data_IF_560349101509
#
_entry.id   IF_560349101509
#
_cell.length_a   1.000
_cell.length_b   1.000
_cell.length_c   1.000
_cell.angle_alpha   90.00
_cell.angle_beta   90.00
_cell.angle_gamma   90.00
#
_symmetry.space_group_name_H-M   'P 1'
#
loop_
_entity.id
_entity.type
_entity.pdbx_description
1 polymer ?
#
# COMPACT_ATOMS: atom_id res chain seq x y z
N UNK A 1 -29.08 -12.97 -12.07
CA UNK A 1 -28.40 -13.69 -11.35
C UNK A 1 -27.44 -12.91 -10.79
N UNK A 2 -27.81 -12.60 -9.47
CA UNK A 2 -27.59 -11.52 -8.68
C UNK A 2 -26.03 -11.99 -7.83
N UNK A 3 -25.05 -11.05 -8.74
CA UNK A 3 -23.31 -11.74 -7.87
C UNK A 3 -23.70 -11.30 -6.35
N UNK A 4 -23.28 -12.31 -5.95
CA UNK A 4 -22.86 -12.65 -4.13
C UNK A 4 -22.08 -11.41 -4.11
N UNK A 5 -22.84 -9.86 -3.71
CA UNK A 5 -21.78 -9.01 -2.81
C UNK A 5 -21.18 -10.13 -1.85
N UNK A 6 -19.82 -10.06 -1.67
CA UNK A 6 -19.32 -9.58 -0.43
C UNK A 6 -17.70 -9.76 -0.02
N UNK A 7 -16.99 -10.50 -1.07
CA UNK A 7 -15.59 -10.38 -1.28
C UNK A 7 -14.58 -9.68 -1.66
N UNK A 8 -13.96 -9.73 -1.03
CA UNK A 8 -12.76 -8.09 -2.13
C UNK A 8 -12.04 -9.51 -3.31
N UNK A 9 -11.50 -8.86 -4.23
CA UNK A 9 -10.57 -10.14 -5.18
C UNK A 9 -9.49 -10.35 -4.59
N UNK A 10 -9.10 -9.70 -3.48
CA UNK A 10 -7.50 -10.72 -2.61
C UNK A 10 -7.90 -11.45 -2.04
N UNK A 11 -9.33 -11.56 -1.63
CA UNK A 11 -9.15 -12.61 -0.13
C UNK A 11 -9.75 -13.72 -1.49
N UNK A 12 -10.37 -13.77 -2.95
CA UNK A 12 -11.18 -14.78 -3.56
C UNK A 12 -9.71 -15.29 -3.85
N UNK A 13 -8.80 -14.50 -4.28
CA UNK A 13 -7.43 -15.37 -4.71
C UNK A 13 -6.93 -15.78 -3.78
N UNK A 14 -6.94 -15.38 -2.84
CA UNK A 14 -5.76 -16.06 -1.63
C UNK A 14 -6.42 -17.42 -1.49
N UNK A 15 -8.19 -17.46 -0.92
CA UNK A 15 -8.38 -18.93 -0.69
C UNK A 15 -8.48 -19.40 -1.78
N UNK A 16 -8.29 -19.59 -3.10
CA UNK A 16 -7.71 -20.17 -4.21
C UNK A 16 -6.67 -20.42 -4.30
N UNK A 17 -5.61 -20.27 -3.76
CA UNK A 17 -4.17 -20.28 -3.81
C UNK A 17 -4.01 -21.74 -2.24
N UNK A 18 -4.64 -21.00 -0.99
CA UNK A 18 -4.14 -21.55 -0.08
C UNK A 18 -5.07 -22.82 0.36
N UNK A 19 -6.43 -23.26 -0.64
CA UNK A 19 -7.62 -24.02 -0.63
C UNK A 19 -8.25 -24.53 0.66
N UNK A 20 -8.24 -22.75 1.68
CA UNK A 20 -9.11 -22.46 2.54
C UNK A 20 -10.63 -21.64 2.25
N UNK A 21 -11.43 -22.27 2.97
CA UNK A 21 -12.81 -22.01 2.97
C UNK A 21 -12.79 -20.39 3.58
N UNK A 22 -13.29 -19.74 3.24
CA UNK A 22 -13.46 -18.51 3.91
C UNK A 22 -14.54 -18.11 4.65
N UNK A 23 -13.88 -17.08 6.14
CA UNK A 23 -14.88 -17.33 7.35
C UNK A 23 -16.68 -16.73 6.89
N UNK A 24 -17.88 -17.51 6.77
CA UNK A 24 -18.66 -17.39 6.28
C UNK A 24 -19.49 -18.92 5.56
N UNK A 25 -18.85 -19.75 5.53
CA UNK A 25 -19.35 -20.96 5.09
C UNK A 25 -19.66 -21.33 3.52
N UNK A 26 -18.56 -20.93 2.70
CA UNK A 26 -18.96 -21.23 1.35
C UNK A 26 -17.92 -22.71 0.33
N UNK A 27 -18.80 -24.11 0.86
CA UNK A 27 -18.49 -24.88 0.71
C UNK A 27 -17.83 -25.59 -0.30
N UNK A 28 -17.05 -26.74 -0.24
CA UNK A 28 -16.53 -27.67 -1.04
C UNK A 28 -17.22 -27.23 -2.13
N UNK A 29 -16.40 -27.15 -3.20
CA UNK A 29 -17.26 -26.57 -4.93
C UNK A 29 -17.57 -25.24 -5.19
N UNK A 30 -16.67 -24.20 -4.49
CA UNK A 30 -16.67 -22.76 -4.77
C UNK A 30 -15.45 -22.89 -5.65
N UNK A 31 -15.91 -22.44 -6.86
CA UNK A 31 -14.83 -21.38 -7.31
C UNK A 31 -14.59 -20.76 -7.50
N UNK A 32 -13.57 -20.09 -6.87
CA UNK A 32 -12.60 -18.72 -6.39
C UNK A 32 -11.98 -18.51 -7.11
N UNK A 33 -11.30 -18.96 -8.55
CA UNK A 33 -10.91 -19.09 -9.86
C UNK A 33 -11.78 -18.10 -10.59
N UNK A 34 -13.12 -19.02 -10.89
CA UNK A 34 -14.39 -18.13 -11.29
C UNK A 34 -15.04 -16.73 -11.04
N UNK A 35 -14.74 -16.54 -9.40
CA UNK A 35 -14.75 -15.38 -8.55
C UNK A 35 -14.28 -14.50 -9.12
N UNK A 36 -12.85 -14.81 -9.52
CA UNK A 36 -12.07 -13.58 -9.48
C UNK A 36 -12.07 -13.07 -10.49
N UNK A 37 -12.05 -14.77 -11.58
CA UNK A 37 -12.42 -14.04 -12.99
C UNK A 37 -13.55 -13.00 -13.14
N UNK A 38 -14.63 -13.09 -12.75
CA UNK A 38 -16.22 -12.43 -13.14
C UNK A 38 -14.93 -11.00 -12.59
N UNK A 39 -14.59 -10.72 -11.70
CA UNK A 39 -14.36 -9.27 -11.02
C UNK A 39 -13.15 -8.46 -12.06
N UNK A 40 -12.62 -9.47 -12.88
CA UNK A 40 -11.22 -8.84 -13.50
C UNK A 40 -12.13 -8.57 -15.03
N UNK A 41 -12.99 -9.42 -15.11
CA UNK A 41 -13.80 -9.15 -16.71
C UNK A 41 -14.87 -7.69 -16.13
N UNK A 42 -15.42 -7.47 -15.19
CA UNK A 42 -16.08 -6.28 -14.48
C UNK A 42 -15.06 -5.20 -14.32
N UNK A 43 -14.01 -5.55 -13.96
CA UNK A 43 -13.07 -4.29 -14.37
C UNK A 43 -12.28 -3.84 -15.36
N UNK A 44 -12.36 -4.89 -16.49
CA UNK A 44 -12.14 -4.39 -17.70
C UNK A 44 -13.43 -3.94 -18.78
N UNK A 45 -14.76 -4.34 -18.22
CA UNK A 45 -15.87 -4.09 -18.92
C UNK A 45 -15.86 -2.32 -19.13
N UNK A 46 -16.87 -1.74 -20.28
CA UNK A 46 -16.90 -0.41 -20.57
C UNK A 46 -18.26 -0.13 -19.60
N UNK A 47 -18.44 -0.64 -18.09
CA UNK A 47 -18.68 -0.40 -16.86
C UNK A 47 -18.17 0.66 -16.13
N UNK A 48 -16.52 0.43 -16.22
CA UNK A 48 -15.61 1.20 -15.04
C UNK A 48 -14.87 2.14 -16.08
N UNK A 49 -14.86 3.07 -15.89
CA UNK A 49 -13.93 4.02 -16.89
C UNK A 49 -12.84 4.28 -16.86
N UNK A 50 -11.77 4.39 -17.74
CA UNK A 50 -10.41 4.14 -17.85
C UNK A 50 -9.92 5.36 -18.64
N UNK A 51 -8.84 6.05 -18.43
CA UNK A 51 -8.05 6.80 -19.04
C UNK A 51 -7.84 6.85 -20.58
N UNK A 52 -7.31 7.32 -21.23
CA UNK A 52 -7.22 7.30 -23.18
C UNK A 52 -5.90 6.02 -23.26
N UNK A 53 -4.97 6.10 -21.87
CA UNK A 53 -4.03 5.23 -22.35
C UNK A 53 -4.71 3.87 -21.61
N UNK A 54 -5.59 3.72 -20.73
CA UNK A 54 -5.85 2.28 -20.29
C UNK A 54 -5.77 2.27 -19.10
N UNK A 55 -5.74 3.48 -18.24
CA UNK A 55 -5.83 3.35 -16.45
C UNK A 55 -7.11 3.01 -16.07
N UNK A 56 -7.33 2.02 -15.33
CA UNK A 56 -8.59 1.63 -14.88
C UNK A 56 -9.10 2.23 -13.83
N UNK A 57 -10.16 2.91 -13.49
CA UNK A 57 -10.57 3.91 -12.51
C UNK A 57 -10.67 3.40 -11.06
N UNK A 58 -10.27 4.32 -10.19
CA UNK A 58 -10.59 3.82 -8.81
C UNK A 58 -11.86 3.38 -8.52
N UNK A 59 -13.10 4.15 -9.13
CA UNK A 59 -14.67 4.11 -9.03
C UNK A 59 -15.35 3.73 -10.21
N UNK A 60 -16.24 3.92 -10.40
CA UNK A 60 -17.32 3.64 -11.75
C UNK A 60 -18.30 4.54 -12.04
N UNK A 61 -18.70 4.95 -11.26
CA UNK A 61 -19.55 6.28 -11.23
C UNK A 61 -18.84 7.81 -12.13
N UNK A 62 -17.35 7.89 -11.90
CA UNK A 62 -16.31 8.82 -12.72
C UNK A 62 -14.83 8.10 -13.12
N UNK A 63 -14.41 8.66 -13.71
CA UNK A 63 -13.01 8.43 -14.19
C UNK A 63 -12.18 9.04 -12.68
N UNK A 64 -11.36 8.40 -11.74
CA UNK A 64 -10.97 9.08 -10.88
C UNK A 64 -9.78 7.89 -10.44
N UNK A 65 -8.38 8.23 -10.58
CA UNK A 65 -7.25 7.40 -10.42
C UNK A 65 -6.95 7.46 -8.81
N UNK A 66 -6.96 7.02 -7.92
CA UNK A 66 -6.38 6.80 -6.34
C UNK A 66 -5.45 6.54 -6.01
N UNK A 67 -4.40 6.98 -5.75
CA UNK A 67 -2.69 6.26 -4.98
C UNK A 67 -3.34 4.39 -4.60
N UNK A 68 -4.36 4.56 -3.80
CA UNK A 68 -4.92 3.11 -2.99
C UNK A 68 -4.88 2.21 -4.40
N UNK A 69 -5.60 2.42 -5.69
CA UNK A 69 -5.65 1.54 -6.18
C UNK A 69 -4.65 0.72 -6.64
N UNK A 70 -3.08 1.08 -6.71
CA UNK A 70 -1.95 0.47 -6.94
C UNK A 70 -1.67 -0.57 -5.59
N UNK A 71 -2.57 -1.24 -5.07
CA UNK A 71 -2.39 -2.29 -3.80
C UNK A 71 -3.36 -3.05 -4.37
N UNK A 72 -4.58 -2.60 -4.28
CA UNK A 72 -5.93 -3.22 -4.41
C UNK A 72 -6.02 -4.74 -5.85
N UNK A 73 -5.50 -4.06 -6.97
CA UNK A 73 -6.00 -4.03 -8.47
C UNK A 73 -4.39 -5.57 -8.91
N UNK A 74 -4.01 -4.51 -9.31
CA UNK A 74 -2.42 -4.72 -10.13
C UNK A 74 -1.93 -6.04 -9.35
N UNK A 75 -2.18 -6.15 -7.80
CA UNK A 75 -1.61 -7.34 -7.44
C UNK A 75 -2.32 -8.90 -7.65
N UNK A 76 -3.96 -8.67 -7.62
CA UNK A 76 -5.10 -9.59 -8.18
C UNK A 76 -4.84 -9.96 -9.63
N UNK A 77 -4.38 -9.08 -10.54
CA UNK A 77 -4.40 -9.30 -12.23
C UNK A 77 -2.86 -10.34 -12.03
N UNK A 78 -1.65 -9.98 -10.88
CA UNK A 78 -0.65 -10.39 -10.92
C UNK A 78 -1.02 -12.10 -10.50
N UNK A 79 -1.66 -12.18 -9.47
CA UNK A 79 -1.99 -13.02 -9.13
C UNK A 79 -2.71 -14.47 -9.71
N UNK A 80 -3.59 -13.61 -10.10
CA UNK A 80 -4.49 -14.52 -10.89
C UNK A 80 -3.79 -14.88 -12.46
N UNK A 81 -3.11 -14.25 -12.90
CA UNK A 81 -1.94 -14.51 -14.38
C UNK A 81 -0.70 -15.55 -13.91
N UNK A 82 -0.17 -15.61 -12.74
CA UNK A 82 0.43 -16.91 -12.09
C UNK A 82 -0.92 -18.17 -11.58
N UNK A 83 -1.86 -17.65 -11.25
CA UNK A 83 -2.69 -19.27 -11.08
C UNK A 83 -3.23 -19.91 -12.18
N UNK A 84 -3.44 -19.11 -13.10
CA UNK A 84 -3.94 -19.43 -14.85
C UNK A 84 -2.74 -19.65 -15.89
N UNK A 85 -1.10 -19.46 -15.33
CA UNK A 85 -0.36 -18.99 -16.48
C UNK A 85 -0.93 -18.67 -17.56
N UNK A 86 -1.14 -17.50 -17.47
CA UNK A 86 -1.46 -16.41 -18.36
C UNK A 86 -1.07 -15.44 -17.86
N UNK A 87 0.07 -15.10 -19.14
CA UNK A 87 1.45 -13.62 -19.01
C UNK A 87 0.65 -12.61 -19.12
N UNK A 88 -0.03 -11.99 -19.90
CA UNK A 88 -0.98 -11.31 -20.53
C UNK A 88 -1.31 -9.92 -18.86
N UNK A 89 -1.56 -11.16 -17.77
CA UNK A 89 -2.33 -10.98 -16.52
C UNK A 89 -1.37 -10.01 -15.73
N UNK A 90 -0.12 -10.23 -15.76
CA UNK A 90 1.20 -10.51 -15.29
C UNK A 90 1.62 -9.12 -15.58
N UNK A 91 1.58 -8.68 -17.17
CA UNK A 91 1.68 -7.54 -17.56
C UNK A 91 0.71 -6.46 -17.72
N UNK A 92 -0.62 -7.18 -17.40
CA UNK A 92 -1.49 -6.03 -17.45
C UNK A 92 -1.24 -4.92 -15.67
N UNK A 93 -1.09 -6.24 -14.61
CA UNK A 93 -0.52 -5.46 -13.33
C UNK A 93 0.43 -4.74 -13.70
N UNK A 94 1.31 -4.81 -14.38
CA UNK A 94 2.71 -3.92 -14.54
C UNK A 94 1.93 -3.25 -15.12
N UNK A 95 1.66 -3.02 -16.20
CA UNK A 95 0.87 -1.60 -17.35
C UNK A 95 -0.19 -0.74 -16.19
N UNK A 96 -0.80 -1.15 -15.07
CA UNK A 96 -1.63 -0.51 -14.31
C UNK A 96 -0.90 0.52 -13.37
N UNK A 97 0.18 -0.08 -12.86
CA UNK A 97 1.29 0.48 -11.83
C UNK A 97 2.02 1.84 -12.18
N UNK A 98 2.60 1.34 -13.76
CA UNK A 98 3.25 2.02 -14.98
C UNK A 98 1.96 3.68 -14.95
N UNK A 99 0.84 3.21 -14.98
CA UNK A 99 0.41 4.16 -15.34
C UNK A 99 -0.23 5.19 -14.59
N UNK A 100 -0.81 4.47 -13.15
CA UNK A 100 -1.08 4.99 -12.06
C UNK A 100 0.54 6.15 -11.59
N UNK A 101 1.60 5.76 -11.93
CA UNK A 101 2.92 6.27 -11.92
C UNK A 101 2.89 7.53 -12.50
N UNK A 102 2.07 7.38 -13.93
CA UNK A 102 2.68 8.32 -14.53
C UNK A 102 1.61 9.59 -14.63
N UNK A 103 0.89 9.44 -14.18
CA UNK A 103 -0.47 10.20 -13.61
C UNK A 103 -0.12 10.63 -11.94
N UNK A 104 0.17 9.83 -10.98
CA UNK A 104 -0.06 10.49 -9.62
C UNK A 104 0.86 10.72 -9.19
N UNK A 105 2.56 10.38 -9.89
CA UNK A 105 3.62 10.77 -8.99
C UNK A 105 4.04 12.06 -9.54
N UNK A 106 4.19 13.10 -8.48
CA UNK A 106 4.43 14.27 -8.94
C UNK A 106 6.11 15.10 -8.71
N UNK A 107 6.16 15.42 -10.70
CA UNK A 107 7.12 15.44 -10.94
C UNK A 107 8.66 16.23 -10.13
N UNK A 108 7.76 16.93 -9.30
CA UNK A 108 9.09 17.97 -8.66
C UNK A 108 9.52 17.56 -7.22
N UNK A 109 8.46 17.00 -6.44
CA UNK A 109 8.72 15.90 -4.89
C UNK A 109 8.94 14.59 -5.29
N UNK A 110 8.63 13.97 -6.21
CA UNK A 110 8.27 12.50 -6.78
C UNK A 110 7.56 11.69 -5.40
N UNK A 111 6.83 12.67 -4.76
CA UNK A 111 5.48 12.19 -3.64
C UNK A 111 4.24 11.69 -4.53
N UNK A 112 3.49 11.23 -4.57
CA UNK A 112 2.07 10.79 -5.27
C UNK A 112 1.07 11.36 -4.47
N UNK A 113 0.14 12.16 -5.50
CA UNK A 113 -0.65 12.97 -5.05
C UNK A 113 -2.08 11.40 -4.96
N UNK A 114 -2.67 11.77 -3.83
CA UNK A 114 -3.80 11.10 -3.60
C UNK A 114 -4.80 10.63 -4.38
N UNK A 115 -5.61 11.50 -5.13
CA UNK A 115 -6.86 11.39 -5.95
C UNK A 115 -6.59 12.11 -7.01
N UNK A 116 -6.60 11.90 -7.97
CA UNK A 116 -6.61 13.02 -9.22
C UNK A 116 -7.68 12.61 -10.75
N UNK A 117 -8.13 13.54 -11.37
CA UNK A 117 -8.56 13.46 -12.86
C UNK A 117 -10.28 13.20 -12.43
N UNK A 118 -10.63 13.14 -11.04
CA UNK A 118 -12.60 13.18 -10.84
C UNK A 118 -12.78 14.79 -10.77
N UNK A 119 -13.77 15.09 -10.73
CA UNK A 119 -14.64 15.99 -10.25
C UNK A 119 -15.35 15.96 -8.54
N UNK A 120 -15.97 17.06 -8.59
CA UNK A 120 -16.22 17.21 -7.21
C UNK A 120 -18.38 16.88 -7.22
N UNK A 121 -18.27 15.71 -7.92
CA UNK A 121 -19.52 15.07 -8.05
C UNK A 121 -19.75 14.28 -6.99
N UNK A 122 -21.00 14.56 -6.02
CA UNK A 122 -21.27 13.67 -5.29
C UNK A 122 -20.35 13.85 -3.66
N UNK A 123 -19.92 14.93 -3.98
CA UNK A 123 -19.30 15.83 -2.60
C UNK A 123 -17.98 15.47 -2.17
N UNK A 124 -17.37 14.29 -3.01
CA UNK A 124 -16.37 14.31 -2.34
C UNK A 124 -14.96 14.91 -3.56
N UNK A 125 -14.27 16.05 -2.92
CA UNK A 125 -13.28 16.39 -3.65
C UNK A 125 -12.01 15.52 -4.24
N UNK A 126 -11.91 16.05 -5.76
CA UNK A 126 -10.51 15.41 -5.70
C UNK A 126 -10.00 15.82 -4.59
N UNK A 127 -8.95 15.18 -4.41
CA UNK A 127 -7.40 15.22 -3.33
C UNK A 127 -6.40 15.14 -4.28
N UNK A 128 -5.70 16.55 -4.57
CA UNK A 128 -4.33 16.51 -4.78
C UNK A 128 -3.32 16.42 -4.06
N UNK A 129 -3.48 16.47 -2.81
CA UNK A 129 -2.61 15.72 -1.45
C UNK A 129 -1.84 14.54 -1.43
N UNK A 130 -0.52 14.77 -1.00
CA UNK A 130 0.33 14.01 -0.90
C UNK A 130 -0.04 12.88 0.52
N UNK A 131 -0.77 12.25 0.34
CA UNK A 131 -1.40 11.53 1.46
C UNK A 131 -0.59 10.42 1.86
N UNK A 132 0.38 10.36 2.81
CA UNK A 132 1.06 9.49 2.85
C UNK A 132 0.97 7.86 2.87
N UNK A 133 -0.29 7.88 3.36
CA UNK A 133 -0.64 6.03 3.86
C UNK A 133 -0.75 5.96 1.75
N UNK A 134 -1.45 6.63 0.82
CA UNK A 134 -1.59 6.49 -0.70
C UNK A 134 -0.29 6.59 -1.17
N UNK A 135 0.98 6.85 -0.62
CA UNK A 135 2.12 6.65 -1.28
C UNK A 135 2.75 5.68 -0.48
N UNK A 136 2.43 4.77 0.35
CA UNK A 136 2.49 3.59 1.16
C UNK A 136 2.26 2.47 0.29
N UNK A 137 0.72 2.66 -0.25
CA UNK A 137 -0.12 1.53 -0.84
C UNK A 137 0.62 1.55 -2.46
N UNK A 138 0.99 2.66 -2.73
CA UNK A 138 1.84 2.88 -4.45
C UNK A 138 2.71 1.92 -4.04
N UNK A 139 3.83 2.32 -2.92
CA UNK A 139 4.91 1.17 -3.01
C UNK A 139 4.66 -0.47 -2.52
N UNK A 140 3.93 -0.54 -1.64
CA UNK A 140 3.05 -1.96 -1.13
C UNK A 140 2.82 -2.65 -2.25
N UNK A 141 2.30 -2.11 -3.27
CA UNK A 141 1.16 -2.73 -4.34
C UNK A 141 2.46 -3.10 -5.50
N UNK A 142 3.01 -1.57 -5.68
CA UNK A 142 4.30 -2.44 -6.59
C UNK A 142 5.51 -3.29 -5.91
N UNK A 143 5.44 -3.83 -4.93
CA UNK A 143 6.18 -4.52 -4.86
C UNK A 143 5.71 -5.79 -4.52
N UNK A 144 3.81 -5.97 -4.24
CA UNK A 144 3.96 -7.14 -4.40
C UNK A 144 3.33 -7.86 -5.94
N UNK A 145 3.26 -6.77 -6.97
CA UNK A 145 3.48 -6.81 -8.36
C UNK A 145 5.03 -7.72 -8.87
N UNK A 146 5.70 -6.92 -8.15
CA UNK A 146 6.92 -7.25 -8.29
C UNK A 146 7.72 -8.77 -7.85
N UNK A 147 7.04 -9.21 -6.63
CA UNK A 147 7.25 -10.26 -6.20
C UNK A 147 6.81 -11.58 -6.47
N UNK A 148 5.82 -10.99 -7.32
CA UNK A 148 4.56 -11.83 -8.13
C UNK A 148 4.93 -12.58 -9.45
N UNK A 149 5.68 -11.45 -10.36
CA UNK A 149 6.50 -11.63 -11.39
C UNK A 149 7.97 -12.09 -11.05
N UNK A 150 8.25 -12.09 -10.11
CA UNK A 150 9.60 -13.12 -9.84
C UNK A 150 9.72 -14.28 -9.20
N UNK A 151 8.77 -14.18 -8.69
CA UNK A 151 8.36 -15.91 -8.48
C UNK A 151 7.04 -16.99 -9.21
N UNK A 152 6.98 -16.26 -10.14
CA UNK A 152 6.65 -16.52 -11.69
C UNK A 152 7.22 -17.28 -12.67
N UNK A 153 6.80 -18.34 -13.87
CA UNK A 153 7.35 -18.78 -14.62
C UNK A 153 8.33 -17.52 -15.57
N UNK A 154 7.43 -16.70 -15.52
CA UNK A 154 7.18 -15.13 -16.69
C UNK A 154 8.92 -14.79 -15.81
N UNK A 155 9.59 -14.88 -14.87
CA UNK A 155 10.16 -13.94 -14.34
C UNK A 155 11.53 -13.43 -15.46
N UNK A 156 12.11 -14.86 -16.08
CA UNK A 156 13.16 -14.49 -17.09
C UNK A 156 12.82 -13.51 -18.46
N UNK A 157 11.50 -13.82 -18.37
CA UNK A 157 11.12 -12.85 -19.61
C UNK A 157 10.52 -11.34 -19.29
N UNK A 158 10.61 -10.79 -17.95
CA UNK A 158 9.87 -9.56 -17.27
C UNK A 158 10.75 -8.64 -16.32
N UNK A 159 12.05 -8.94 -16.58
CA UNK A 159 13.03 -8.28 -16.48
C UNK A 159 12.80 -6.82 -16.07
N UNK A 160 12.47 -6.47 -17.10
CA UNK A 160 12.59 -4.99 -17.30
C UNK A 160 11.42 -4.22 -16.37
N UNK A 161 10.40 -5.04 -16.18
CA UNK A 161 8.96 -4.88 -15.77
C UNK A 161 9.60 -4.78 -14.14
N UNK A 162 10.12 -5.86 -14.00
CA UNK A 162 10.86 -5.81 -12.64
C UNK A 162 11.70 -4.49 -11.76
N UNK A 163 12.67 -4.76 -13.04
CA UNK A 163 13.41 -3.10 -12.50
C UNK A 163 12.84 -2.02 -12.47
N UNK A 164 11.67 -1.98 -13.45
CA UNK A 164 10.86 -0.39 -12.88
C UNK A 164 9.86 -0.75 -11.90
N UNK A 165 9.78 -1.43 -11.51
CA UNK A 165 8.73 -1.63 -10.90
C UNK A 165 9.61 -1.46 -9.27
N UNK A 166 10.73 -2.04 -9.10
CA UNK A 166 12.20 -1.75 -8.21
C UNK A 166 12.44 -0.15 -8.17
N UNK A 167 12.72 0.17 -9.40
CA UNK A 167 12.87 1.91 -9.34
C UNK A 167 12.19 2.60 -9.18
N UNK A 168 10.86 2.23 -9.02
CA UNK A 168 10.00 3.26 -8.95
C UNK A 168 9.53 3.30 -7.31
N UNK A 169 9.92 1.98 -6.73
CA UNK A 169 9.32 1.77 -4.99
C UNK A 169 10.62 2.55 -4.56
N UNK A 170 11.87 2.57 -5.06
CA UNK A 170 13.20 3.24 -4.37
C UNK A 170 12.41 4.59 -4.58
N UNK A 171 12.01 4.86 -5.59
CA UNK A 171 11.62 6.88 -5.63
C UNK A 171 10.65 7.19 -4.88
N UNK A 172 9.47 6.23 -4.09
CA UNK A 172 8.47 6.59 -3.20
C UNK A 172 9.37 6.60 -1.92
N UNK A 173 10.26 5.70 -1.66
CA UNK A 173 11.11 5.56 -0.48
C UNK A 173 11.82 7.02 -0.59
N UNK A 174 12.37 7.15 -1.84
CA UNK A 174 13.18 8.62 -1.24
C UNK A 174 12.02 9.94 -1.14
N UNK A 175 11.53 10.12 -1.73
CA UNK A 175 10.48 10.62 -1.71
C UNK A 175 9.62 11.15 0.14
N UNK A 176 9.03 9.57 0.30
CA UNK A 176 8.67 9.67 1.76
C UNK A 176 9.71 10.17 2.85
N UNK A 177 10.66 9.44 2.64
CA UNK A 177 12.09 9.67 4.04
C UNK A 177 12.39 10.94 3.95
N UNK A 178 12.17 11.29 2.72
CA UNK A 178 12.52 12.79 3.08
C UNK A 178 12.05 13.91 3.80
N UNK A 179 10.84 13.17 4.62
CA UNK A 179 9.79 14.24 5.21
C UNK A 179 9.61 13.27 6.73
N UNK A 180 10.20 12.41 6.55
CA UNK A 180 10.43 11.34 8.05
C UNK A 180 10.36 12.33 8.77
N UNK A 181 9.71 12.64 9.47
CA UNK A 181 9.85 13.22 11.13
C UNK A 181 10.72 13.39 12.19
N UNK A 182 11.59 13.79 13.37
CA UNK A 182 11.58 13.07 14.68
C UNK A 182 10.60 13.80 15.38
N UNK A 183 10.28 12.97 16.48
CA UNK A 183 9.25 13.36 17.29
C UNK A 183 10.21 13.29 18.47
N UNK A 184 9.96 14.54 19.67
CA UNK A 184 10.04 14.50 20.98
C UNK A 184 9.65 13.45 21.87
N UNK A 185 9.91 12.42 22.51
CA UNK A 185 9.11 11.81 23.40
C UNK A 185 9.47 12.28 24.54
N UNK A 186 8.50 13.16 25.64
CA UNK A 186 9.10 13.65 27.19
C UNK A 186 8.30 12.12 27.84
N UNK A 187 9.32 11.69 28.49
CA UNK A 187 9.10 11.08 29.25
C UNK A 187 9.04 11.26 30.80
N UNK A 188 7.61 10.87 31.72
CA UNK A 188 7.20 11.66 32.73
C UNK A 188 7.72 11.71 33.88
N UNK A 189 8.92 11.01 34.14
CA UNK A 189 9.26 10.19 35.08
C UNK A 189 11.10 10.65 35.04
N UNK A 190 11.64 11.56 34.26
CA UNK A 190 13.12 11.63 34.50
C UNK A 190 13.06 13.36 34.60
N UNK A 191 13.58 13.97 36.04
CA UNK A 191 14.21 14.84 36.38
C UNK A 191 15.56 14.97 35.90
N UNK A 192 15.62 16.04 35.33
CA UNK A 192 16.66 16.78 35.01
C UNK A 192 18.05 16.05 34.78
N UNK A 193 18.76 15.73 34.23
CA UNK A 193 20.13 16.35 33.04
C UNK A 193 19.98 15.11 31.82
N UNK A 194 19.59 14.02 32.21
CA UNK A 194 19.57 13.13 30.53
C UNK A 194 17.96 13.44 29.74
N UNK A 195 17.50 14.23 29.43
CA UNK A 195 16.38 13.50 28.26
C UNK A 195 17.04 12.63 27.18
N UNK A 196 16.88 11.51 27.82
CA UNK A 196 16.74 10.65 26.58
C UNK A 196 15.85 10.60 25.45
N UNK A 197 16.58 11.70 24.70
CA UNK A 197 15.99 12.12 23.32
C UNK A 197 15.81 10.34 22.62
N UNK A 198 15.09 9.89 22.98
CA UNK A 198 14.72 8.44 21.98
C UNK A 198 14.22 9.19 20.89
N UNK A 199 14.73 9.43 19.83
CA UNK A 199 14.62 10.41 18.52
C UNK A 199 13.37 8.73 18.06
N UNK A 200 12.02 9.23 18.34
CA UNK A 200 11.51 8.16 17.59
C UNK A 200 10.57 9.19 16.27
N UNK A 201 10.53 8.28 14.87
CA UNK A 201 10.62 8.88 13.61
C UNK A 201 8.99 8.53 13.34
N UNK A 202 8.33 9.73 13.13
CA UNK A 202 6.69 9.37 12.06
C UNK A 202 6.25 10.15 10.98
N UNK A 203 5.83 9.90 9.83
CA UNK A 203 5.00 10.50 8.72
C UNK A 203 3.72 11.07 9.46
N UNK A 204 3.66 12.38 8.86
CA UNK A 204 2.34 12.92 9.06
C UNK A 204 1.47 12.42 8.12
N UNK A 205 0.11 12.29 8.07
CA UNK A 205 -0.99 12.20 7.25
C UNK A 205 -0.84 12.71 5.98
N UNK A 206 -0.43 13.50 5.77
CA UNK A 206 0.22 14.16 4.53
C UNK A 206 1.42 14.69 4.49
N UNK A 207 2.59 14.16 3.42
CA UNK A 207 4.06 14.06 3.56
C UNK A 207 4.14 15.35 3.74
N UNK A 208 4.07 16.38 2.70
CA UNK A 208 4.43 17.65 2.75
C UNK A 208 3.85 18.84 3.51
N UNK A 209 3.23 18.70 4.50
CA UNK A 209 2.63 19.26 5.56
C UNK A 209 3.12 19.10 7.25
N UNK A 210 3.35 20.55 8.15
CA UNK A 210 3.54 20.28 9.26
C UNK A 210 2.35 19.94 9.77
N UNK A 211 2.35 18.66 10.98
CA UNK A 211 1.73 17.87 11.87
C UNK A 211 0.42 18.87 12.45
N UNK A 212 1.05 20.29 12.65
CA UNK A 212 0.21 21.12 13.40
C UNK A 212 -1.02 22.12 12.54
N UNK A 213 -0.61 21.60 10.99
CA UNK A 213 -1.47 21.95 9.80
C UNK A 213 -3.00 21.45 10.43
N UNK A 214 -3.74 22.26 9.58
CA UNK A 214 -5.38 21.51 9.75
C UNK A 214 -5.70 20.78 8.76
N UNK A 215 -6.30 19.75 9.47
CA UNK A 215 -6.40 18.12 9.29
C UNK A 215 -5.03 17.56 8.86
N UNK A 216 -4.02 17.70 9.67
CA UNK A 216 -2.90 16.92 9.21
C UNK A 216 -2.43 16.62 10.88
N UNK A 217 -2.19 15.20 10.78
CA UNK A 217 -1.37 14.41 12.00
C UNK A 217 -0.72 13.57 11.88
N UNK A 218 0.33 12.86 13.13
CA UNK A 218 1.26 12.08 13.40
C UNK A 218 0.41 10.70 12.63
N UNK A 219 0.82 10.35 11.39
CA UNK A 219 0.00 9.18 11.09
C UNK A 219 0.55 7.51 11.33
N UNK A 220 -0.02 7.03 11.82
CA UNK A 220 0.76 5.54 12.61
C UNK A 220 0.92 4.72 11.48
N UNK A 221 -0.52 4.72 10.25
CA UNK A 221 -0.24 3.87 9.69
C UNK A 221 0.21 4.17 8.21
N UNK A 222 0.46 5.35 8.04
CA UNK A 222 1.62 5.52 6.87
C UNK A 222 2.96 5.19 7.03
N UNK A 223 3.11 5.25 8.64
CA UNK A 223 4.30 5.04 9.32
C UNK A 223 4.66 3.58 9.46
N UNK A 224 3.42 3.05 9.81
CA UNK A 224 3.69 1.09 9.82
C UNK A 224 3.70 0.90 8.25
N UNK A 225 3.23 1.60 7.45
CA UNK A 225 3.26 0.50 5.97
C UNK A 225 4.48 1.70 5.16
N UNK A 226 4.41 2.32 5.17
CA UNK A 226 6.10 2.89 4.53
C UNK A 226 7.17 1.81 5.56
N UNK A 227 7.35 2.05 6.40
CA UNK A 227 8.97 0.82 7.41
C UNK A 227 8.30 -0.51 6.90
N UNK A 228 7.21 -0.92 6.62
CA UNK A 228 6.96 -2.01 6.25
C UNK A 228 7.07 -2.49 4.42
N UNK A 229 7.29 -1.84 3.92
CA UNK A 229 7.68 -1.13 2.40
C UNK A 229 9.24 -1.80 2.17
N UNK A 230 9.76 -0.82 2.74
CA UNK A 230 11.28 -0.78 3.12
C UNK A 230 11.78 -2.34 3.50
N UNK A 231 11.48 -2.75 4.92
CA UNK A 231 11.18 -4.63 4.92
C UNK A 231 11.06 -5.61 3.97
N UNK A 232 10.30 -5.52 3.32
CA UNK A 232 9.77 -6.21 1.86
C UNK A 232 10.87 -5.89 0.80
N UNK A 233 11.20 -4.52 0.78
CA UNK A 233 11.76 -4.20 -0.53
C UNK A 233 13.58 -5.02 -0.20
N UNK A 234 14.08 -5.20 0.79
CA UNK A 234 15.25 -5.55 1.39
C UNK A 234 15.16 -6.84 1.30
N UNK A 235 14.06 -7.74 1.84
CA UNK A 235 13.87 -8.85 1.41
C UNK A 235 13.77 -9.31 0.13
N UNK A 236 12.93 -8.97 -0.79
CA UNK A 236 12.92 -9.25 -2.40
C UNK A 236 14.34 -8.70 -3.10
N UNK A 237 15.17 -7.68 -2.74
CA UNK A 237 16.26 -7.19 -3.53
C UNK A 237 17.46 -8.05 -3.23
N UNK A 238 17.20 -9.00 -1.95
CA UNK A 238 18.53 -9.36 -1.23
C UNK A 238 19.23 -8.23 -0.32
N UNK A 239 18.72 -7.04 -0.30
CA UNK A 239 19.77 -5.77 -0.69
C UNK A 239 19.79 -5.30 1.50
N UNK A 240 20.50 -6.18 2.10
CA UNK A 240 20.38 -5.82 3.72
C UNK A 240 21.17 -4.65 3.98
N UNK A 241 21.70 -4.04 3.50
CA UNK A 241 21.98 -2.62 3.30
C UNK A 241 21.05 -1.42 3.09
N UNK A 242 20.08 -1.58 2.75
CA UNK A 242 19.19 -0.35 2.16
C UNK A 242 19.41 1.06 3.11
N UNK A 243 19.60 2.26 2.23
CA UNK A 243 19.66 3.22 3.41
C UNK A 243 18.79 3.78 3.79
N UNK A 244 17.76 3.13 3.89
CA UNK A 244 16.31 3.56 4.56
C UNK A 244 15.99 2.64 6.02
N UNK A 245 16.56 0.91 6.21
CA UNK A 245 16.86 0.36 7.12
C UNK A 245 16.73 1.17 8.25
N UNK A 246 17.81 1.32 9.01
CA UNK A 246 17.82 2.07 10.01
C UNK A 246 16.36 3.13 10.48
N UNK A 247 16.17 4.06 9.60
CA UNK A 247 15.09 4.86 9.96
C UNK A 247 13.31 4.23 9.60
N UNK A 248 13.47 3.33 9.16
CA UNK A 248 12.39 1.93 9.00
C UNK A 248 12.17 1.23 10.20
N UNK A 249 13.45 1.06 10.74
CA UNK A 249 13.97 -0.03 12.00
C UNK A 249 12.89 1.46 13.21
N UNK A 250 13.50 2.37 13.26
CA UNK A 250 13.00 3.41 13.88
C UNK A 250 11.37 4.12 14.07
N UNK A 251 11.31 4.17 12.90
CA UNK A 251 9.57 4.33 12.63
C UNK A 251 8.68 2.77 13.19
N UNK A 252 9.38 2.14 12.93
CA UNK A 252 8.49 0.42 13.35
C UNK A 252 8.56 0.73 14.59
N UNK A 253 9.74 0.62 15.26
CA UNK A 253 10.11 0.50 16.80
C UNK A 253 9.16 1.53 17.92
N UNK A 254 9.12 3.08 16.76
CA UNK A 254 8.09 4.08 17.40
C UNK A 254 6.50 3.59 17.65
N UNK A 255 6.07 3.36 16.90
CA UNK A 255 4.63 2.18 16.50
C UNK A 255 4.37 1.48 18.48
N UNK A 256 5.39 0.59 18.54
CA UNK A 256 5.21 -0.67 19.46
C UNK A 256 5.87 -0.14 20.83
N UNK A 257 6.46 1.25 21.02
CA UNK A 257 6.52 2.01 22.17
C UNK A 257 5.59 2.23 22.92
N UNK A 258 5.59 1.28 24.07
CA UNK A 258 4.34 1.89 24.48
C UNK A 258 4.02 2.95 25.52
N UNK A 259 3.25 3.93 25.39
CA UNK A 259 2.67 4.86 25.54
C UNK A 259 2.82 4.29 27.49
N UNK A 260 3.79 4.76 27.79
CA UNK A 260 3.66 5.17 29.80
C UNK A 260 3.31 6.36 30.19
N UNK A 261 2.57 6.95 29.39
CA UNK A 261 1.50 8.11 29.79
C UNK A 261 0.63 8.51 28.80
N UNK A 262 -0.97 8.73 29.16
CA UNK A 262 -1.94 9.80 28.78
C UNK A 262 -1.70 10.47 28.00
N UNK A 263 -1.35 10.78 26.30
CA UNK A 263 -1.85 11.90 26.03
C UNK A 263 -2.87 11.45 25.00
N UNK A 264 -4.06 11.46 25.50
CA UNK A 264 -5.43 11.61 25.16
C UNK A 264 -6.26 12.98 25.41
N UNK A 265 -5.76 13.22 24.00
CA UNK A 265 -6.52 14.84 23.92
C UNK A 265 -7.06 14.97 22.68
N UNK A 266 -8.47 14.24 22.52
CA UNK A 266 -9.04 14.53 21.17
C UNK A 266 -9.23 13.31 19.86
N UNK A 267 -10.14 13.08 19.93
CA UNK A 267 -10.58 12.28 18.78
C UNK A 267 -9.77 10.81 18.52
N UNK A 268 -10.49 9.71 19.84
CA UNK A 268 -10.38 8.59 18.95
C UNK A 268 -11.41 7.77 17.82
N UNK A 269 -10.99 7.87 16.68
CA UNK A 269 -10.90 7.37 15.88
C UNK A 269 -10.40 6.05 15.62
N UNK A 270 -10.92 4.89 15.96
CA UNK A 270 -10.46 3.72 16.02
C UNK A 270 -11.03 3.18 15.03
N UNK A 271 -9.83 3.33 13.74
CA UNK A 271 -10.36 2.47 12.25
C UNK A 271 -9.99 1.39 12.40
N UNK A 272 -10.19 0.51 11.61
CA UNK A 272 -10.00 -1.08 11.66
C UNK A 272 -9.24 -1.45 10.85
N UNK A 273 -8.76 0.13 9.78
CA UNK A 273 -7.25 -0.52 9.13
C UNK A 273 -6.22 -0.58 9.61
N UNK A 274 -6.40 0.45 10.72
CA UNK A 274 -4.90 0.45 11.70
C UNK A 274 -4.64 -1.14 12.03
N UNK A 275 -5.31 -1.19 12.78
CA UNK A 275 -4.83 -2.75 13.48
C UNK A 275 -4.77 -3.90 11.87
N UNK A 276 -5.46 -3.72 11.35
CA UNK A 276 -5.53 -5.24 10.11
C UNK A 276 -4.09 -4.69 9.81
N UNK A 277 -3.39 -3.60 9.26
CA UNK A 277 -1.75 -3.50 9.62
C UNK A 277 -0.89 -3.60 10.31
N UNK A 278 -1.31 -3.76 11.22
CA UNK A 278 -0.42 -3.88 12.53
C UNK A 278 -0.53 -5.52 12.43
N UNK A 279 -1.46 -6.56 12.10
CA UNK A 279 -1.50 -7.87 12.05
C UNK A 279 -0.71 -8.35 10.62
N UNK A 280 -0.95 -7.67 9.47
CA UNK A 280 -0.55 -8.06 7.99
C UNK A 280 0.82 -7.61 8.06
N UNK A 281 1.49 -6.86 8.94
CA UNK A 281 2.57 -6.43 9.10
C UNK A 281 3.61 -7.32 9.88
N UNK A 282 3.14 -7.71 11.15
CA UNK A 282 3.42 -8.47 11.90
C UNK A 282 3.58 -10.33 11.40
N UNK A 283 2.85 -10.47 10.53
CA UNK A 283 2.81 -11.77 9.77
C UNK A 283 4.02 -11.80 8.84
N UNK A 284 4.31 -10.45 8.35
CA UNK A 284 5.40 -10.19 7.46
C UNK A 284 6.95 -10.22 8.15
N UNK A 285 6.67 -9.62 9.26
CA UNK A 285 8.34 -8.86 10.16
C UNK A 285 8.85 -10.92 10.57
N UNK A 286 7.45 -11.69 11.28
CA UNK A 286 8.17 -12.75 11.61
C UNK A 286 9.05 -13.66 10.81
N UNK A 287 8.54 -13.46 9.54
CA UNK A 287 9.70 -14.90 8.52
C UNK A 287 10.86 -13.86 8.28
N UNK A 288 11.21 -12.58 8.43
CA UNK A 288 12.75 -11.88 8.42
C UNK A 288 13.57 -12.44 9.70
N UNK A 289 13.04 -12.67 10.96
CA UNK A 289 13.79 -13.54 12.09
C UNK A 289 14.60 -14.54 11.97
N UNK A 290 14.72 -15.07 11.13
CA UNK A 290 16.12 -16.26 10.84
C UNK A 290 17.25 -16.08 10.06
#
# INVERSE_FOLDING_TARGET
MDLPQTLPPIATVLASLTHQALPGGMADGVDYLTITKSQIDFLNSDKVPKTPEGAISHRVEQLQLWSDFVYMVPPVLGYYGVLTKTRSYLVDAYVQCRLYRQYLRDGSTGLWRHVLLGTRVDGVPNDPGFWSTGNGWAAAGMLRVYATIKNSEFAGSMKNEMNDLKTWVEEVHIAMYSHLLPVAVRYPHVTETTCRIGLVERFTNYADQSPTSARNFYDASSTALMAGTVFRYMVEMRDKKYKYMDRAQTAWDTLFATNSTNLDNGDKLHRPEGQAFVVMLTLLGETGKR
#
